data_IF_310511283655
#
_entry.id   IF_310511283655
#
_cell.length_a   1.000
_cell.length_b   1.000
_cell.length_c   1.000
_cell.angle_alpha   90.00
_cell.angle_beta   90.00
_cell.angle_gamma   90.00
#
_symmetry.space_group_name_H-M   'P 1'
#
loop_
_entity.id
_entity.type
_entity.pdbx_description
1 polymer ?
#
# COMPACT_ATOMS: atom_id res chain seq x y z
N UNK A 1 7.50 3.87 -29.20
CA UNK A 1 7.52 5.27 -29.55
C UNK A 1 6.93 6.01 -29.29
N UNK A 2 7.15 7.26 -28.67
CA UNK A 2 6.57 8.26 -28.00
C UNK A 2 6.14 8.61 -29.27
N UNK A 3 4.98 9.20 -29.95
CA UNK A 3 4.96 10.40 -31.06
C UNK A 3 4.79 11.64 -30.51
N UNK A 4 5.66 12.02 -31.20
CA UNK A 4 5.69 14.02 -30.86
C UNK A 4 3.98 14.39 -31.19
N UNK A 5 3.65 16.02 -30.39
CA UNK A 5 2.33 16.32 -30.99
C UNK A 5 3.59 17.20 -32.20
N UNK A 6 2.37 17.31 -32.78
CA UNK A 6 2.08 18.15 -34.19
C UNK A 6 1.74 19.44 -34.05
N UNK A 7 2.09 20.77 -34.36
CA UNK A 7 2.13 21.84 -34.22
C UNK A 7 0.51 22.50 -34.36
N UNK A 8 -0.11 21.61 -35.32
CA UNK A 8 -2.15 21.70 -35.10
C UNK A 8 -2.31 20.96 -33.59
N UNK A 9 -1.63 19.95 -33.23
CA UNK A 9 -2.28 19.61 -31.72
C UNK A 9 -2.34 20.49 -31.00
N UNK A 10 -1.12 21.54 -30.73
CA UNK A 10 -0.68 22.34 -29.80
C UNK A 10 -1.75 23.47 -30.10
N UNK A 11 -1.86 24.29 -30.60
CA UNK A 11 -3.04 24.80 -31.64
C UNK A 11 -4.32 24.95 -31.09
N UNK A 12 -4.70 23.57 -31.24
CA UNK A 12 -5.89 23.14 -30.71
C UNK A 12 -6.18 23.30 -29.05
N UNK A 13 -4.88 22.28 -28.31
CA UNK A 13 -4.90 22.34 -27.21
C UNK A 13 -4.62 23.67 -26.40
N UNK A 14 -4.33 25.18 -26.95
CA UNK A 14 -4.09 26.62 -26.94
C UNK A 14 -5.57 26.58 -26.39
N UNK A 15 -5.95 26.77 -27.91
CA UNK A 15 -7.76 26.96 -28.27
C UNK A 15 -8.30 26.44 -27.24
N UNK A 16 -8.47 25.21 -27.05
CA UNK A 16 -9.54 24.81 -26.44
C UNK A 16 -9.37 24.09 -24.85
N UNK A 17 -8.08 24.04 -24.49
CA UNK A 17 -7.53 23.08 -23.06
C UNK A 17 -8.32 24.25 -22.14
N UNK A 18 -8.08 25.75 -22.25
CA UNK A 18 -8.28 27.01 -21.53
C UNK A 18 -10.03 26.94 -21.27
N UNK A 19 -10.60 27.23 -22.56
CA UNK A 19 -12.07 26.87 -22.08
C UNK A 19 -13.11 26.24 -21.30
N UNK A 20 -13.72 26.65 -20.37
CA UNK A 20 -14.58 25.86 -19.74
C UNK A 20 -15.62 25.00 -20.36
N UNK A 21 -14.90 23.87 -19.67
CA UNK A 21 -16.00 22.33 -20.11
C UNK A 21 -16.01 21.97 -21.38
N UNK A 22 -14.81 22.38 -22.32
CA UNK A 22 -14.58 21.95 -23.50
C UNK A 22 -13.76 20.49 -23.46
N UNK A 23 -12.67 20.05 -22.23
CA UNK A 23 -12.03 19.00 -23.10
C UNK A 23 -12.61 18.11 -22.93
N UNK A 24 -13.72 17.19 -22.80
CA UNK A 24 -14.26 16.39 -23.24
C UNK A 24 -14.63 16.54 -25.13
N UNK A 25 -14.95 17.80 -25.53
CA UNK A 25 -14.54 17.52 -26.83
C UNK A 25 -13.27 17.27 -27.92
N UNK A 26 -12.21 18.17 -26.86
CA UNK A 26 -11.07 18.07 -27.10
C UNK A 26 -10.30 16.56 -27.32
N UNK A 27 -10.80 15.81 -25.93
CA UNK A 27 -10.22 13.93 -26.34
C UNK A 27 -11.35 14.19 -27.76
N UNK A 28 -11.95 14.26 -27.75
CA UNK A 28 -12.94 13.27 -29.06
C UNK A 28 -11.86 13.74 -30.73
N UNK A 29 -11.21 15.34 -30.58
CA UNK A 29 -10.45 15.98 -31.74
C UNK A 29 -9.26 15.00 -32.14
N UNK A 30 -8.74 14.42 -30.72
CA UNK A 30 -7.70 14.02 -30.58
C UNK A 30 -7.86 12.42 -29.88
N UNK A 31 -8.23 11.61 -30.69
CA UNK A 31 -8.72 10.38 -30.29
C UNK A 31 -7.38 9.32 -30.05
N UNK A 32 -6.08 9.49 -30.72
CA UNK A 32 -5.00 8.91 -30.60
C UNK A 32 -4.13 9.38 -29.22
N UNK A 33 -4.44 10.32 -28.27
CA UNK A 33 -4.13 11.23 -27.45
C UNK A 33 -4.68 11.03 -26.26
N UNK A 34 -3.83 10.18 -25.15
CA UNK A 34 -4.66 10.25 -23.61
C UNK A 34 -4.78 11.37 -23.14
N UNK A 35 -6.00 11.20 -21.99
CA UNK A 35 -6.49 12.58 -21.60
C UNK A 35 -5.44 12.80 -20.64
N UNK A 36 -4.63 12.19 -20.69
CA UNK A 36 -3.40 12.13 -19.54
C UNK A 36 -1.99 12.93 -20.60
N UNK A 37 -1.61 12.52 -21.53
CA UNK A 37 -0.58 13.06 -22.24
C UNK A 37 -0.89 14.80 -22.97
N UNK A 38 -2.37 14.96 -23.21
CA UNK A 38 -2.82 16.04 -23.25
C UNK A 38 -2.96 17.24 -22.28
N UNK A 39 -3.27 16.58 -20.64
CA UNK A 39 -2.83 17.62 -19.42
C UNK A 39 -0.92 17.51 -19.31
N UNK A 40 -0.54 17.06 -19.69
CA UNK A 40 1.11 17.40 -19.21
C UNK A 40 1.52 17.90 -21.03
N UNK A 41 0.63 17.86 -21.91
CA UNK A 41 1.52 18.59 -23.05
C UNK A 41 0.75 20.47 -22.60
N UNK A 42 -0.37 20.17 -22.49
CA UNK A 42 -0.86 21.54 -22.17
C UNK A 42 -0.07 22.39 -20.67
N UNK A 43 0.49 21.60 -19.98
CA UNK A 43 1.25 21.90 -18.98
C UNK A 43 2.56 22.62 -19.53
N UNK A 44 2.92 22.09 -20.21
CA UNK A 44 4.42 22.77 -20.86
C UNK A 44 3.79 23.89 -22.10
N UNK A 45 2.81 23.32 -22.45
CA UNK A 45 2.47 24.93 -23.06
C UNK A 45 1.97 26.14 -22.65
N UNK A 46 2.24 26.06 -20.89
CA UNK A 46 1.63 27.29 -20.43
C UNK A 46 -0.21 27.27 -20.17
N UNK A 47 -0.50 26.40 -20.71
CA UNK A 47 -2.12 26.71 -20.64
C UNK A 47 -2.53 25.72 -19.41
N UNK A 48 -3.64 26.45 -18.57
CA UNK A 48 -4.34 25.80 -17.48
C UNK A 48 -5.94 25.63 -17.60
N UNK A 49 -6.21 24.37 -17.34
CA UNK A 49 -7.40 24.24 -17.58
C UNK A 49 -7.96 25.28 -16.50
N UNK A 50 -9.29 26.14 -17.27
CA UNK A 50 -10.37 26.85 -16.51
C UNK A 50 -11.66 26.01 -16.12
N UNK A 51 -11.46 24.89 -14.84
CA UNK A 51 -12.22 24.54 -13.56
C UNK A 51 -13.54 25.89 -13.25
N UNK A 52 -14.55 25.39 -13.39
CA UNK A 52 -15.59 26.25 -13.23
C UNK A 52 -15.94 26.36 -11.72
N UNK A 53 -15.51 27.35 -11.32
CA UNK A 53 -15.67 27.35 -9.68
C UNK A 53 -16.99 27.07 -8.90
N UNK A 54 -16.86 26.84 -7.61
CA UNK A 54 -17.80 26.25 -7.34
C UNK A 54 -18.66 27.76 -6.24
N UNK A 55 -20.32 27.42 -6.38
CA UNK A 55 -20.55 28.64 -6.12
C UNK A 55 -21.47 28.40 -4.58
N UNK A 56 -21.22 29.68 -3.85
CA UNK A 56 -22.23 29.58 -2.30
C UNK A 56 -23.47 28.40 -2.76
N UNK A 57 -24.19 28.79 -3.62
CA UNK A 57 -25.08 28.18 -3.87
C UNK A 57 -25.14 26.70 -3.78
N UNK A 58 -23.79 26.33 -4.63
CA UNK A 58 -23.88 24.98 -4.50
C UNK A 58 -23.50 24.20 -3.50
N UNK A 59 -22.65 25.00 -2.88
CA UNK A 59 -21.97 24.64 -1.41
C UNK A 59 -23.08 24.50 -0.23
N UNK A 60 -24.45 25.29 -0.48
CA UNK A 60 -25.59 25.08 0.02
C UNK A 60 -26.64 24.14 0.14
N UNK A 61 -26.52 23.47 -1.46
CA UNK A 61 -27.50 22.62 -2.44
C UNK A 61 -26.56 21.14 -1.35
N UNK A 62 -25.09 21.21 -1.61
CA UNK A 62 -24.18 20.22 -1.19
C UNK A 62 -24.53 19.33 0.38
N UNK A 63 -24.61 20.92 1.11
CA UNK A 63 -24.64 20.73 2.77
C UNK A 63 -26.22 20.44 2.69
N UNK A 64 -26.73 20.55 2.30
CA UNK A 64 -28.45 20.06 2.49
C UNK A 64 -28.82 18.72 1.87
N UNK A 65 -28.04 18.59 1.01
CA UNK A 65 -27.97 16.87 0.53
C UNK A 65 -26.66 15.72 1.30
N UNK A 66 -26.18 16.02 1.45
CA UNK A 66 -25.04 15.18 2.05
C UNK A 66 -25.38 14.05 3.22
N UNK A 67 -25.84 13.06 3.17
CA UNK A 67 -24.73 12.23 2.45
C UNK A 67 -25.33 11.74 1.19
N UNK A 68 -26.10 12.29 1.25
CA UNK A 68 -27.22 11.90 -0.31
C UNK A 68 -26.63 12.31 -1.80
N UNK A 69 -25.31 11.41 -2.42
CA UNK A 69 -24.97 12.07 -3.60
C UNK A 69 -25.58 12.50 -4.46
N UNK A 70 -26.58 11.24 -4.23
CA UNK A 70 -27.37 11.07 -5.51
C UNK A 70 -28.66 12.43 -5.73
N UNK A 71 -28.99 12.61 -4.49
CA UNK A 71 -29.88 13.73 -4.33
C UNK A 71 -29.11 15.05 -4.83
N UNK A 72 -27.74 15.27 -4.31
CA UNK A 72 -27.22 16.26 -4.78
C UNK A 72 -27.02 16.51 -5.68
N UNK A 73 -26.52 15.07 -6.76
CA UNK A 73 -26.00 15.17 -8.09
C UNK A 73 -27.63 15.81 -8.98
N UNK A 74 -28.96 15.48 -8.90
CA UNK A 74 -29.74 15.22 -9.39
C UNK A 74 -30.20 17.10 -9.18
N UNK A 75 -29.44 18.16 -8.32
CA UNK A 75 -29.72 19.66 -8.07
C UNK A 75 -28.50 20.14 -8.30
N UNK A 76 -27.24 19.61 -8.77
CA UNK A 76 -26.27 20.13 -9.22
C UNK A 76 -25.97 19.92 -10.73
N UNK A 77 -26.76 19.66 -11.82
CA UNK A 77 -26.73 19.47 -12.81
C UNK A 77 -24.88 19.85 -13.60
N UNK A 78 -24.27 19.07 -14.17
CA UNK A 78 -22.87 19.38 -14.64
C UNK A 78 -21.98 19.22 -13.86
N UNK A 79 -22.16 19.04 -12.36
CA UNK A 79 -21.26 18.33 -11.59
C UNK A 79 -20.86 16.88 -11.94
N UNK A 80 -20.22 16.22 -11.87
CA UNK A 80 -19.70 15.41 -11.78
C UNK A 80 -19.85 14.70 -10.10
N UNK A 81 -20.07 13.31 -10.09
CA UNK A 81 -20.04 12.56 -8.61
C UNK A 81 -18.97 12.87 -8.03
N UNK A 82 -18.10 12.28 -8.93
CA UNK A 82 -16.37 13.10 -7.64
C UNK A 82 -16.25 14.30 -8.12
N UNK A 83 -16.99 15.26 -8.29
CA UNK A 83 -16.50 16.82 -7.97
C UNK A 83 -17.37 16.79 -6.58
N UNK A 84 -18.75 16.29 -6.61
CA UNK A 84 -19.39 16.72 -5.76
C UNK A 84 -18.46 16.11 -4.01
N UNK A 85 -18.10 15.05 -4.51
CA UNK A 85 -17.18 14.31 -3.04
C UNK A 85 -16.04 15.03 -3.08
N UNK A 86 -15.10 15.09 -3.74
CA UNK A 86 -13.94 16.07 -3.33
C UNK A 86 -14.34 17.40 -3.01
N UNK A 87 -15.52 18.11 -3.56
CA UNK A 87 -16.50 19.53 -2.96
C UNK A 87 -16.23 19.39 -1.51
N UNK A 88 -17.18 18.23 -1.02
CA UNK A 88 -18.07 17.39 0.18
C UNK A 88 -16.93 17.43 1.20
N UNK A 89 -16.17 17.16 0.68
CA UNK A 89 -14.39 16.79 1.72
C UNK A 89 -13.53 18.27 2.16
N UNK A 90 -13.46 18.55 0.82
CA UNK A 90 -12.90 20.40 1.23
C UNK A 90 -14.36 21.31 2.18
N UNK A 91 -15.57 20.79 1.63
CA UNK A 91 -16.14 21.50 3.44
C UNK A 91 -16.59 20.64 4.31
N UNK A 92 -15.90 19.47 3.95
CA UNK A 92 -15.58 19.23 5.74
C UNK A 92 -17.09 18.46 6.73
N UNK A 93 -18.00 18.34 5.14
CA UNK A 93 -19.11 17.68 5.72
C UNK A 93 -19.07 16.10 6.07
N UNK A 94 -18.25 15.34 5.70
CA UNK A 94 -18.26 14.12 5.98
C UNK A 94 -17.57 14.08 7.77
N UNK A 95 -17.82 12.47 8.15
CA UNK A 95 -17.08 12.42 9.53
C UNK A 95 -15.89 12.83 9.64
N UNK A 96 -15.17 13.28 11.13
CA UNK A 96 -14.46 14.09 11.35
C UNK A 96 -13.33 12.51 11.05
N UNK A 97 -11.68 12.64 10.51
CA UNK A 97 -10.86 11.97 9.93
C UNK A 97 -10.02 11.52 11.58
N UNK A 98 -10.85 10.13 11.74
CA UNK A 98 -9.63 9.56 12.72
C UNK A 98 -8.33 9.85 12.96
N UNK A 99 -7.45 10.29 13.43
CA UNK A 99 -6.33 10.44 13.64
C UNK A 99 -5.39 9.38 14.07
N UNK A 100 -4.42 8.91 14.48
CA UNK A 100 -3.30 7.71 14.49
C UNK A 100 -3.46 8.48 15.61
N UNK A 101 -3.66 7.50 16.94
CA UNK A 101 -2.99 7.70 18.29
C UNK A 101 -1.97 7.37 18.76
N UNK A 102 -0.92 7.83 19.98
CA UNK A 102 0.41 7.26 20.67
C UNK A 102 0.06 5.67 20.94
N UNK A 103 -1.35 5.70 21.67
CA UNK A 103 -1.11 3.99 21.81
C UNK A 103 -1.30 3.35 20.69
N UNK A 104 -2.19 3.76 19.31
CA UNK A 104 -2.66 3.02 18.31
C UNK A 104 -1.48 2.58 18.01
N UNK A 105 -0.52 3.16 17.78
CA UNK A 105 1.07 3.47 17.26
C UNK A 105 2.11 2.38 17.70
N UNK A 106 1.75 2.42 19.46
CA UNK A 106 2.39 1.43 20.30
C UNK A 106 2.12 0.12 20.07
N UNK A 107 0.57 -0.06 20.05
CA UNK A 107 0.14 -1.34 19.86
C UNK A 107 0.51 -2.18 18.26
N UNK A 108 0.93 -1.06 17.57
CA UNK A 108 1.26 -1.18 15.96
C UNK A 108 3.07 -1.90 16.28
N UNK A 109 3.99 -1.47 17.13
CA UNK A 109 4.83 -1.96 17.52
C UNK A 109 5.04 -3.25 18.09
N UNK A 110 4.25 -3.40 18.91
CA UNK A 110 3.95 -4.98 20.19
C UNK A 110 3.57 -5.60 18.97
N UNK A 111 2.48 -5.50 17.95
CA UNK A 111 1.68 -6.58 17.83
C UNK A 111 1.85 -7.06 16.48
N UNK A 112 2.59 -6.26 15.57
CA UNK A 112 3.11 -6.88 13.92
C UNK A 112 3.94 -7.95 13.89
N UNK A 113 4.87 -8.14 14.97
CA UNK A 113 5.84 -9.34 15.04
C UNK A 113 4.93 -10.27 14.99
N UNK A 114 3.64 -10.23 15.33
CA UNK A 114 2.54 -11.73 15.85
C UNK A 114 1.74 -11.82 15.28
N UNK A 115 0.74 -10.41 14.70
CA UNK A 115 -0.52 -10.58 14.15
C UNK A 115 0.20 -10.19 12.71
N UNK A 116 -1.27 -10.54 11.99
CA UNK A 116 -1.48 -10.13 10.62
C UNK A 116 -1.72 -8.55 10.59
N UNK A 117 -1.66 -8.08 9.40
CA UNK A 117 -2.30 -6.79 9.41
C UNK A 117 -4.18 -6.34 9.52
N UNK A 118 -4.56 -7.87 9.06
CA UNK A 118 -5.96 -7.86 9.56
C UNK A 118 -6.36 -8.19 10.72
N UNK A 119 -5.98 -9.02 11.33
CA UNK A 119 -5.74 -9.23 12.87
C UNK A 119 -5.80 -7.76 13.78
N UNK A 120 -4.67 -7.09 13.20
CA UNK A 120 -4.32 -6.20 13.82
C UNK A 120 -5.15 -4.78 13.89
N UNK A 121 -5.88 -4.77 12.72
CA UNK A 121 -7.33 -3.78 12.11
C UNK A 121 -8.24 -4.63 12.74
N UNK A 122 -8.85 -5.54 13.04
CA UNK A 122 -9.88 -5.78 13.61
C UNK A 122 -9.71 -5.27 15.24
N UNK A 123 -8.50 -5.47 15.72
CA UNK A 123 -8.39 -5.05 17.50
C UNK A 123 -8.17 -3.58 17.32
N UNK A 124 -8.17 -2.86 16.74
CA UNK A 124 -7.95 -1.23 16.44
C UNK A 124 -9.57 -0.95 15.96
N UNK A 125 -10.04 -1.65 15.62
CA UNK A 125 -11.27 -1.28 14.66
C UNK A 125 -10.85 -0.23 13.54
N UNK A 126 -10.33 -0.51 12.66
CA UNK A 126 -9.47 -0.11 11.53
C UNK A 126 -9.22 -1.21 10.24
N UNK A 127 -9.11 -0.61 9.24
CA UNK A 127 -9.01 -1.07 7.81
C UNK A 127 -7.96 -1.77 8.08
N UNK A 128 -7.25 -2.93 7.32
CA UNK A 128 -5.99 -3.81 6.73
C UNK A 128 -5.07 -2.79 6.66
N UNK A 129 -5.57 -2.13 5.33
CA UNK A 129 -5.03 -0.80 4.54
C UNK A 129 -4.60 0.40 5.44
N UNK A 130 -5.55 0.48 6.42
CA UNK A 130 -4.82 1.78 7.17
C UNK A 130 -3.94 1.38 8.38
N UNK A 131 -3.85 0.01 8.70
CA UNK A 131 -2.93 -0.31 9.40
C UNK A 131 -1.54 -0.10 8.76
N UNK A 132 -1.28 -1.41 7.91
CA UNK A 132 -0.30 -1.22 6.50
C UNK A 132 0.33 -0.08 6.43
N UNK A 133 -0.67 1.57 5.39
CA UNK A 133 -0.06 2.43 5.51
C UNK A 133 0.55 3.16 6.61
N UNK A 134 0.10 3.36 7.96
CA UNK A 134 0.51 3.32 9.04
C UNK A 134 1.75 2.97 9.60
N UNK A 135 1.57 1.36 9.31
CA UNK A 135 2.90 0.78 9.78
C UNK A 135 3.79 0.95 8.92
N UNK A 136 4.08 1.01 7.52
CA UNK A 136 5.11 1.28 6.87
C UNK A 136 5.38 3.30 7.10
N UNK A 137 4.75 4.21 7.21
CA UNK A 137 5.22 5.23 7.72
C UNK A 137 5.76 5.56 8.93
N UNK A 138 5.56 4.80 10.23
CA UNK A 138 6.28 4.31 11.34
C UNK A 138 7.69 3.34 11.38
N UNK A 139 7.62 2.93 9.94
CA UNK A 139 9.01 2.03 9.37
C UNK A 139 8.98 0.73 10.08
N UNK A 140 7.46 0.15 10.44
CA UNK A 140 7.47 -1.30 11.28
C UNK A 140 7.77 -1.85 9.98
N UNK A 141 8.57 -2.71 9.89
CA UNK A 141 8.61 -3.81 8.96
C UNK A 141 8.01 -4.81 9.63
N UNK A 142 7.21 -6.10 8.73
CA UNK A 142 6.77 -7.63 8.94
C UNK A 142 8.19 -7.94 9.19
N UNK A 143 8.69 -8.28 9.68
CA UNK A 143 10.18 -9.34 10.34
C UNK A 143 9.16 -10.85 9.23
N UNK A 144 9.61 -11.30 8.12
CA UNK A 144 8.92 -12.29 7.33
C UNK A 144 8.91 -13.66 8.85
N UNK A 145 7.73 -14.47 8.55
CA UNK A 145 8.26 -15.84 9.66
C UNK A 145 9.00 -16.41 8.63
N UNK A 146 9.96 -16.04 8.60
CA UNK A 146 11.15 -16.90 8.02
C UNK A 146 11.02 -18.59 9.07
N UNK A 147 10.28 -18.71 9.54
CA UNK A 147 10.20 -20.00 10.68
C UNK A 147 9.15 -20.66 10.78
N UNK A 148 8.14 -20.20 10.20
CA UNK A 148 6.82 -21.32 10.29
C UNK A 148 6.34 -22.27 9.73
N UNK A 149 7.23 -22.42 8.51
CA UNK A 149 7.38 -24.17 8.38
C UNK A 149 8.35 -25.07 8.49
N UNK A 150 9.02 -24.37 9.41
CA UNK A 150 10.20 -25.63 10.05
C UNK A 150 9.65 -25.70 11.48
N UNK A 151 10.40 -27.66 11.64
CA UNK A 151 9.88 -28.30 12.33
C UNK A 151 10.68 -27.48 13.57
N UNK A 152 9.95 -27.37 14.86
CA UNK A 152 10.29 -26.54 16.32
C UNK A 152 11.59 -26.57 16.15
N UNK A 153 12.50 -27.24 16.51
CA UNK A 153 13.84 -27.29 16.57
C UNK A 153 14.72 -26.28 15.16
N UNK A 154 13.89 -26.45 14.38
CA UNK A 154 15.03 -25.57 13.18
C UNK A 154 14.27 -23.70 13.58
N UNK A 155 13.41 -23.59 13.97
CA UNK A 155 13.32 -22.56 14.84
C UNK A 155 14.15 -21.96 15.69
N UNK A 156 13.97 -22.20 16.49
CA UNK A 156 15.24 -22.17 17.51
C UNK A 156 16.45 -22.15 17.31
N UNK A 157 17.16 -23.26 16.30
CA UNK A 157 18.48 -22.90 15.69
C UNK A 157 18.54 -21.51 14.20
N UNK A 158 17.91 -21.65 13.78
CA UNK A 158 17.83 -20.36 13.56
C UNK A 158 17.51 -18.85 13.80
N UNK A 159 17.04 -19.06 15.30
CA UNK A 159 16.64 -17.87 15.89
C UNK A 159 17.69 -17.72 16.41
N UNK A 160 18.72 -18.90 17.44
CA UNK A 160 20.30 -18.66 17.89
C UNK A 160 21.18 -18.16 17.18
N UNK A 161 21.06 -18.29 15.50
CA UNK A 161 21.73 -18.11 14.73
C UNK A 161 22.31 -17.26 14.21
N UNK A 162 20.89 -16.33 14.17
CA UNK A 162 20.43 -14.69 14.16
C UNK A 162 21.37 -13.80 14.93
N UNK A 163 21.21 -14.61 16.38
CA UNK A 163 21.55 -14.20 17.79
C UNK A 163 23.20 -13.43 17.74
N UNK A 164 23.61 -14.81 17.41
CA UNK A 164 25.03 -15.00 17.06
C UNK A 164 25.83 -14.08 16.05
N UNK A 165 25.12 -13.71 15.08
CA UNK A 165 25.44 -13.26 14.01
C UNK A 165 26.54 -14.01 12.85
N UNK A 166 25.44 -15.95 13.16
CA UNK A 166 26.22 -16.46 12.37
C UNK A 166 25.34 -16.83 10.98
N UNK A 167 26.14 -17.17 9.71
CA UNK A 167 25.21 -17.46 8.86
C UNK A 167 25.17 -18.93 8.25
N UNK A 168 24.05 -19.93 8.70
CA UNK A 168 23.80 -21.18 8.91
C UNK A 168 24.04 -21.83 7.71
N UNK A 169 24.07 -21.68 6.57
CA UNK A 169 24.91 -21.76 5.17
C UNK A 169 26.10 -21.97 5.58
N UNK A 170 26.60 -21.23 5.63
CA UNK A 170 28.71 -21.14 5.70
C UNK A 170 28.72 -21.89 6.83
N UNK A 171 27.59 -22.12 8.09
CA UNK A 171 28.31 -23.00 9.23
C UNK A 171 27.89 -24.63 8.76
N UNK A 172 27.08 -24.70 8.24
CA UNK A 172 26.72 -26.26 7.65
C UNK A 172 27.97 -26.74 6.94
N UNK A 173 28.75 -25.47 5.66
CA UNK A 173 29.34 -25.97 4.65
C UNK A 173 30.66 -25.94 5.73
N UNK A 174 30.99 -25.36 6.27
CA UNK A 174 32.41 -25.54 7.71
C UNK A 174 32.16 -26.73 8.36
N UNK A 175 30.73 -27.21 8.72
CA UNK A 175 30.80 -28.25 9.42
C UNK A 175 30.42 -29.67 8.69
N UNK A 176 30.77 -29.56 7.11
CA UNK A 176 30.76 -30.80 5.83
C UNK A 176 29.45 -31.40 6.45
N UNK A 177 28.37 -30.94 6.25
CA UNK A 177 27.34 -31.31 6.37
C UNK A 177 25.84 -30.52 5.56
N UNK A 178 25.29 -31.15 5.45
CA UNK A 178 23.60 -31.11 4.90
C UNK A 178 23.06 -29.17 5.60
N UNK A 179 22.98 -28.51 4.36
CA UNK A 179 22.07 -27.27 4.33
C UNK A 179 20.56 -27.36 5.30
N UNK A 180 20.80 -26.80 6.56
CA UNK A 180 19.55 -26.87 7.52
C UNK A 180 18.78 -26.13 6.94
N UNK A 181 19.08 -24.90 5.83
CA UNK A 181 18.22 -24.24 5.74
C UNK A 181 17.08 -24.69 4.01
N UNK A 182 15.50 -24.87 4.30
CA UNK A 182 15.28 -25.38 3.21
C UNK A 182 15.30 -24.91 2.61
N UNK A 183 15.36 -25.45 0.91
CA UNK A 183 14.95 -24.47 -0.20
C UNK A 183 13.45 -24.70 -0.72
N UNK A 184 12.21 -23.86 -1.57
CA UNK A 184 11.31 -24.16 -2.00
C UNK A 184 10.51 -25.11 -1.89
N UNK A 185 11.42 -26.58 -2.82
CA UNK A 185 11.50 -27.87 -3.07
C UNK A 185 11.97 -28.53 -2.03
N UNK A 186 12.56 -28.35 -1.13
CA UNK A 186 13.37 -28.95 -0.14
C UNK A 186 12.61 -29.63 1.23
N UNK A 187 11.82 -31.44 0.72
CA UNK A 187 10.76 -31.74 1.66
C UNK A 187 10.99 -32.34 2.52
N UNK A 188 13.05 -32.48 2.99
CA UNK A 188 13.27 -33.59 4.39
C UNK A 188 14.49 -32.50 4.33
N UNK A 189 14.83 -31.94 5.87
CA UNK A 189 16.25 -31.32 6.22
C UNK A 189 16.79 -32.83 7.73
N UNK A 190 17.93 -32.78 7.12
CA UNK A 190 19.20 -33.68 7.85
C UNK A 190 18.99 -33.61 9.85
N UNK A 191 18.04 -34.59 10.51
CA UNK A 191 18.54 -34.58 11.61
C UNK A 191 19.87 -34.45 11.72
N UNK A 192 20.60 -35.55 11.43
CA UNK A 192 22.55 -35.20 11.53
C UNK A 192 22.60 -33.77 11.62
N UNK A 193 22.38 -33.28 10.32
CA UNK A 193 22.98 -32.21 10.36
C UNK A 193 22.48 -31.05 11.27
N UNK A 194 21.07 -31.33 11.45
CA UNK A 194 20.32 -30.00 13.15
C UNK A 194 21.34 -30.71 14.32
N UNK A 195 21.63 -31.63 14.31
CA UNK A 195 22.43 -32.18 15.62
C UNK A 195 23.31 -31.49 15.35
N UNK A 196 24.47 -31.60 14.16
CA UNK A 196 26.03 -30.71 14.55
C UNK A 196 25.57 -29.25 15.04
N UNK A 197 25.01 -28.60 14.44
CA UNK A 197 24.54 -27.18 14.24
C UNK A 197 24.23 -27.10 15.38
N UNK A 198 23.42 -27.61 16.42
CA UNK A 198 23.08 -27.95 17.77
C UNK A 198 24.29 -27.69 18.79
N UNK A 199 24.98 -28.33 18.66
CA UNK A 199 26.00 -29.49 19.25
C UNK A 199 27.39 -27.91 19.34
N UNK A 200 27.43 -27.29 18.12
CA UNK A 200 28.49 -26.04 17.97
C UNK A 200 27.84 -25.02 18.53
N UNK A 201 26.85 -24.55 18.73
CA UNK A 201 25.95 -23.35 19.39
C UNK A 201 26.04 -24.27 21.02
N UNK A 202 26.51 -24.72 21.54
CA UNK A 202 26.41 -25.45 23.12
C UNK A 202 25.09 -26.07 23.22
N UNK A 203 23.82 -26.36 22.58
CA UNK A 203 22.85 -26.68 22.74
C UNK A 203 22.81 -28.38 22.68
N UNK A 204 21.56 -28.97 23.33
CA UNK A 204 21.04 -29.90 23.21
C UNK A 204 20.04 -30.58 23.21
N UNK A 205 19.53 -31.39 22.47
CA UNK A 205 18.26 -32.14 21.58
C UNK A 205 17.73 -33.17 22.87
N UNK A 206 16.60 -33.03 22.80
CA UNK A 206 15.48 -33.53 23.37
C UNK A 206 14.48 -34.52 23.28
N UNK A 207 14.24 -35.48 23.21
CA UNK A 207 12.73 -36.19 22.38
C UNK A 207 11.86 -35.90 23.61
N UNK A 208 10.84 -35.39 23.30
CA UNK A 208 9.03 -35.26 23.76
C UNK A 208 8.30 -35.67 23.09
N UNK A 209 7.80 -36.63 23.54
CA UNK A 209 6.14 -37.23 22.71
C UNK A 209 5.19 -36.42 23.25
N UNK A 210 4.37 -36.32 23.08
CA UNK A 210 2.53 -35.99 23.46
C UNK A 210 2.17 -37.31 23.66
N UNK A 211 1.36 -37.34 24.71
CA UNK A 211 0.23 -38.61 25.45
C UNK A 211 -0.82 -38.84 24.90
#
# INVERSE_FOLDING_TARGET
MRRNYEPWEDDLIRERYGSQGVFRGLIQQLPHRTANSIHIRAALLGVRAHYREWTSAEDKILRQYYPDMAKAEAHLKGRTREALYMRSRKLRLGPPVRNWSAAEDDALRKLTPTHSDEQIAIMLGRTARAVLRRRFRLGIRKTEPTVRVLLPILADVIAEANARGVRLRSLTGALGCASIVPREDARRVSHKAIAKVVAVFGGHLYAEWDD
#
